data_IF_593392431796
#
_entry.id   IF_593392431796
#
_cell.length_a   1.000
_cell.length_b   1.000
_cell.length_c   1.000
_cell.angle_alpha   90.00
_cell.angle_beta   90.00
_cell.angle_gamma   90.00
#
_symmetry.space_group_name_H-M   'P 1'
#
loop_
_entity.id
_entity.type
_entity.pdbx_description
1 polymer ?
#
# COMPACT_ATOMS: atom_id res chain seq x y z
N UNK A 1 51.46 -25.67 -10.31
CA UNK A 1 49.61 -24.83 -10.39
C UNK A 1 48.58 -25.44 -9.75
N UNK A 2 47.58 -25.14 -8.65
CA UNK A 2 47.11 -25.72 -7.78
C UNK A 2 45.99 -26.14 -8.10
N UNK A 3 45.03 -25.28 -9.59
CA UNK A 3 44.05 -26.05 -10.13
C UNK A 3 44.36 -26.72 -11.63
N UNK A 4 44.92 -27.90 -11.48
CA UNK A 4 45.08 -28.32 -13.00
C UNK A 4 43.76 -29.13 -13.20
N UNK A 5 43.06 -29.36 -12.01
CA UNK A 5 41.58 -29.58 -12.67
C UNK A 5 40.70 -28.78 -13.92
N UNK A 6 41.23 -27.08 -13.78
CA UNK A 6 40.43 -26.31 -14.24
C UNK A 6 41.58 -25.61 -14.94
N UNK A 7 41.51 -25.78 -16.35
CA UNK A 7 42.39 -25.12 -17.27
C UNK A 7 42.02 -23.96 -17.94
N UNK A 8 42.64 -23.20 -17.91
CA UNK A 8 42.25 -21.83 -18.50
C UNK A 8 41.88 -21.67 -19.78
N UNK A 9 40.87 -21.20 -19.94
CA UNK A 9 40.40 -21.10 -21.07
C UNK A 9 40.94 -19.99 -22.21
N UNK A 10 41.35 -20.73 -23.48
CA UNK A 10 41.42 -19.68 -24.59
C UNK A 10 40.92 -18.99 -24.82
N UNK A 11 41.28 -17.05 -25.18
CA UNK A 11 40.46 -16.37 -25.55
C UNK A 11 40.74 -16.12 -26.86
N UNK A 12 40.91 -16.88 -27.83
CA UNK A 12 41.41 -17.27 -29.34
C UNK A 12 40.56 -17.92 -30.05
N UNK A 13 39.26 -18.25 -29.08
CA UNK A 13 38.41 -18.74 -29.74
C UNK A 13 37.11 -18.09 -29.47
N UNK A 14 36.93 -16.78 -29.19
CA UNK A 14 35.79 -15.76 -28.65
C UNK A 14 35.13 -15.34 -29.93
N UNK A 15 34.11 -15.63 -30.10
CA UNK A 15 33.49 -15.58 -31.50
C UNK A 15 32.55 -13.80 -30.93
N UNK A 16 33.23 -13.13 -31.77
CA UNK A 16 32.75 -11.57 -31.91
C UNK A 16 31.84 -11.41 -32.74
N UNK A 17 30.91 -10.66 -32.36
CA UNK A 17 29.68 -9.98 -33.08
C UNK A 17 29.81 -8.27 -33.42
N UNK A 18 29.12 -7.96 -34.55
CA UNK A 18 29.00 -6.38 -34.72
C UNK A 18 28.02 -5.94 -33.92
N UNK A 19 27.90 -4.76 -33.02
CA UNK A 19 26.47 -3.96 -32.54
C UNK A 19 25.73 -4.05 -33.25
N UNK A 20 25.98 -3.93 -34.62
CA UNK A 20 25.04 -3.57 -35.80
C UNK A 20 23.95 -4.62 -36.17
N UNK A 21 24.44 -5.95 -35.23
CA UNK A 21 23.76 -7.43 -36.26
C UNK A 21 23.01 -7.88 -34.37
N UNK A 22 23.64 -7.62 -33.20
CA UNK A 22 22.45 -7.86 -32.10
C UNK A 22 21.86 -6.68 -32.06
N UNK A 23 20.81 -7.08 -31.35
CA UNK A 23 19.66 -6.67 -30.73
C UNK A 23 19.98 -5.67 -29.47
N UNK A 24 19.39 -4.28 -29.99
CA UNK A 24 20.01 -3.29 -28.72
C UNK A 24 18.46 -2.92 -27.94
N UNK A 25 18.88 -3.17 -26.57
CA UNK A 25 17.16 -2.80 -25.83
C UNK A 25 17.53 -1.44 -25.22
N UNK A 26 18.60 -0.29 -25.95
CA UNK A 26 18.72 0.84 -25.58
C UNK A 26 19.10 1.86 -26.77
N UNK A 27 17.65 2.73 -27.33
CA UNK A 27 18.15 3.95 -28.20
C UNK A 27 18.14 5.24 -27.60
N UNK A 28 18.56 5.98 -28.28
CA UNK A 28 18.72 7.40 -28.63
C UNK A 28 17.29 7.95 -28.21
N UNK A 29 16.27 7.43 -29.13
CA UNK A 29 15.05 8.10 -28.59
C UNK A 29 13.94 7.38 -27.91
N UNK A 30 15.05 6.77 -26.80
CA UNK A 30 14.21 6.42 -26.02
C UNK A 30 15.28 7.58 -24.13
N UNK A 31 15.67 7.96 -24.62
CA UNK A 31 16.63 9.27 -23.90
C UNK A 31 15.46 9.86 -23.05
N UNK A 32 16.04 10.10 -21.99
CA UNK A 32 15.08 11.15 -20.73
C UNK A 32 15.39 12.77 -22.00
N UNK A 33 14.38 13.60 -21.57
CA UNK A 33 15.00 15.16 -22.10
C UNK A 33 14.69 15.89 -21.21
N UNK A 34 15.55 16.82 -20.85
CA UNK A 34 16.26 17.82 -19.67
C UNK A 34 14.68 18.44 -19.35
N UNK A 35 14.71 18.60 -18.02
CA UNK A 35 13.37 19.70 -17.60
C UNK A 35 13.61 20.68 -17.96
N UNK A 36 12.62 21.64 -18.58
CA UNK A 36 12.50 22.83 -19.21
C UNK A 36 12.28 23.94 -18.27
N UNK A 37 12.19 24.76 -17.33
CA UNK A 37 11.75 25.65 -16.54
C UNK A 37 10.66 26.40 -17.13
N UNK A 38 9.65 26.17 -16.46
CA UNK A 38 8.73 27.01 -16.39
C UNK A 38 7.36 25.39 -17.25
N UNK A 39 7.96 24.61 -17.48
CA UNK A 39 7.00 22.84 -17.99
C UNK A 39 5.73 22.76 -17.11
N UNK A 40 4.61 22.28 -17.45
CA UNK A 40 3.69 21.85 -16.37
C UNK A 40 4.27 20.45 -16.34
N UNK A 41 4.09 19.52 -15.42
CA UNK A 41 3.79 18.52 -15.04
C UNK A 41 3.70 17.43 -15.82
N UNK A 42 3.20 17.31 -16.56
CA UNK A 42 2.37 16.18 -17.75
C UNK A 42 3.98 15.92 -18.73
N UNK A 43 4.68 17.81 -18.85
CA UNK A 43 5.66 18.06 -19.83
C UNK A 43 6.78 16.93 -18.97
N UNK A 44 7.12 17.18 -17.58
CA UNK A 44 7.95 16.62 -17.03
C UNK A 44 7.71 15.32 -17.01
N UNK A 45 6.52 14.60 -17.05
CA UNK A 45 6.37 13.08 -16.81
C UNK A 45 7.06 12.20 -18.38
N UNK A 46 6.43 13.24 -19.47
CA UNK A 46 6.80 12.74 -20.60
C UNK A 46 8.44 13.28 -20.95
N UNK A 47 8.95 13.72 -20.37
CA UNK A 47 10.73 13.81 -20.53
C UNK A 47 11.67 12.60 -20.19
N UNK A 48 10.68 11.70 -19.26
CA UNK A 48 11.53 10.66 -18.54
C UNK A 48 11.72 9.30 -19.48
N UNK A 49 12.68 8.84 -19.34
CA UNK A 49 13.19 7.50 -20.02
C UNK A 49 11.74 6.24 -20.07
N UNK A 50 11.56 5.87 -21.57
CA UNK A 50 10.54 4.84 -21.44
C UNK A 50 11.31 3.41 -20.84
N UNK A 51 11.78 3.23 -20.28
CA UNK A 51 12.76 1.65 -19.49
C UNK A 51 12.70 1.91 -18.02
N UNK A 52 12.67 0.27 -17.80
CA UNK A 52 13.42 -0.20 -16.39
C UNK A 52 11.30 0.86 -15.76
N UNK A 53 12.46 1.17 -14.36
CA UNK A 53 11.29 1.81 -13.72
C UNK A 53 10.64 3.07 -13.80
N UNK A 54 11.09 4.15 -15.01
CA UNK A 54 10.24 4.73 -15.15
C UNK A 54 9.01 4.47 -16.25
N UNK A 55 9.18 3.62 -17.38
CA UNK A 55 8.40 2.96 -18.00
C UNK A 55 7.47 2.01 -17.51
N UNK A 56 7.64 1.17 -16.20
CA UNK A 56 6.80 0.66 -15.58
C UNK A 56 6.15 1.14 -14.33
N UNK A 57 6.45 2.47 -14.12
CA UNK A 57 5.70 3.51 -13.30
C UNK A 57 4.60 3.89 -14.53
N UNK A 58 4.92 4.45 -15.60
CA UNK A 58 3.99 5.25 -16.76
C UNK A 58 3.02 3.96 -17.46
N UNK A 59 3.69 2.27 -17.09
CA UNK A 59 2.61 1.44 -17.69
C UNK A 59 1.60 1.30 -16.37
N UNK A 60 2.19 1.71 -15.43
CA UNK A 60 1.67 1.32 -14.11
C UNK A 60 0.29 2.41 -14.20
N UNK A 61 0.32 3.57 -14.03
CA UNK A 61 -0.66 4.49 -14.12
C UNK A 61 -1.39 4.42 -15.20
N UNK A 62 -0.71 3.86 -16.59
CA UNK A 62 -2.02 3.25 -17.16
C UNK A 62 -3.24 2.43 -17.14
N UNK A 63 -2.23 1.26 -16.44
CA UNK A 63 -3.33 0.17 -15.64
C UNK A 63 -4.51 1.12 -14.53
N UNK A 64 -4.21 2.00 -13.82
CA UNK A 64 -4.73 2.77 -13.03
C UNK A 64 -6.16 3.37 -13.57
N UNK A 65 -5.24 3.84 -14.34
CA UNK A 65 -6.34 5.26 -14.84
C UNK A 65 -7.56 4.17 -15.81
N UNK A 66 -6.98 2.82 -16.27
CA UNK A 66 -8.12 2.26 -17.04
C UNK A 66 -8.83 1.40 -16.12
N UNK A 67 -8.72 1.01 -14.75
CA UNK A 67 -9.00 0.33 -13.74
C UNK A 67 -10.08 1.28 -13.39
N UNK A 68 -10.31 2.66 -13.25
CA UNK A 68 -11.16 3.96 -12.74
C UNK A 68 -11.95 3.83 -14.27
N UNK A 69 -11.40 3.98 -15.67
CA UNK A 69 -12.52 3.89 -16.53
C UNK A 69 -13.56 2.73 -16.49
N UNK A 70 -13.20 1.62 -16.24
CA UNK A 70 -13.77 0.14 -16.09
C UNK A 70 -14.69 0.17 -15.16
N UNK A 71 -14.61 1.43 -13.92
CA UNK A 71 -15.12 0.76 -12.37
C UNK A 71 -14.79 -0.36 -11.98
N UNK A 72 -13.33 -0.28 -11.74
CA UNK A 72 -12.93 -1.56 -11.15
C UNK A 72 -11.84 -1.73 -9.88
N UNK A 73 -12.17 -2.27 -8.85
CA UNK A 73 -11.41 -1.84 -7.88
C UNK A 73 -9.81 -1.14 -7.67
N UNK A 74 -9.62 -0.19 -7.43
CA UNK A 74 -8.33 0.46 -6.77
C UNK A 74 -8.10 0.25 -5.59
N UNK A 75 -7.86 -1.04 -4.86
CA UNK A 75 -7.41 -1.43 -3.66
C UNK A 75 -6.12 -0.88 -2.92
N UNK A 76 -5.93 0.21 -2.26
CA UNK A 76 -4.50 0.56 -0.82
C UNK A 76 -4.71 -0.49 -0.28
N UNK A 77 -3.55 -1.46 0.04
CA UNK A 77 -2.72 -1.15 1.13
C UNK A 77 -2.06 -0.60 1.86
N UNK A 78 -2.11 0.06 3.18
CA UNK A 78 -1.73 1.34 3.51
C UNK A 78 -0.73 0.65 4.87
N UNK A 79 0.45 0.80 5.09
CA UNK A 79 1.67 0.66 6.96
C UNK A 79 1.52 1.97 6.76
N UNK A 80 1.32 2.09 7.77
CA UNK A 80 1.37 3.73 9.11
C UNK A 80 2.22 4.32 8.67
N UNK A 81 3.30 4.42 7.79
CA UNK A 81 4.42 5.16 7.94
C UNK A 81 4.06 6.24 7.05
N UNK A 82 3.16 6.47 5.83
CA UNK A 82 2.54 7.41 5.57
C UNK A 82 2.01 8.34 6.21
N UNK A 83 1.19 8.07 7.12
CA UNK A 83 0.62 8.76 7.68
C UNK A 83 1.98 9.92 8.74
N UNK A 84 2.47 9.41 9.44
CA UNK A 84 4.04 9.67 9.69
C UNK A 84 4.77 10.65 8.90
N UNK A 85 4.82 10.48 7.98
CA UNK A 85 5.27 11.53 6.37
C UNK A 85 4.60 12.39 6.16
N UNK A 86 3.10 12.73 6.36
CA UNK A 86 2.11 13.31 6.46
C UNK A 86 1.60 13.59 5.08
N UNK A 87 1.40 12.24 4.66
CA UNK A 87 0.61 11.61 3.07
C UNK A 87 -1.04 11.64 3.47
N UNK A 88 -1.51 11.99 4.39
CA UNK A 88 -2.72 11.69 4.62
C UNK A 88 -3.91 12.51 3.45
N UNK A 89 -3.07 13.72 3.54
CA UNK A 89 -3.71 14.50 2.59
C UNK A 89 -3.85 13.98 0.94
N UNK A 90 -2.92 13.35 0.42
CA UNK A 90 -3.04 13.21 -0.95
C UNK A 90 -3.83 11.70 -1.15
N UNK A 91 -3.60 10.90 0.08
CA UNK A 91 -4.98 9.53 0.13
C UNK A 91 -6.14 10.14 0.13
N UNK A 92 -6.09 11.02 0.71
CA UNK A 92 -7.92 12.10 1.34
C UNK A 92 -8.37 12.29 -0.69
N UNK A 93 -7.58 12.99 -1.30
CA UNK A 93 -7.25 13.88 -2.37
C UNK A 93 -7.66 12.69 -3.00
N UNK A 94 -6.75 11.59 -3.72
CA UNK A 94 -7.13 10.44 -4.42
C UNK A 94 -8.69 9.82 -4.00
N UNK A 95 -9.09 9.45 -2.75
CA UNK A 95 -10.32 9.11 -2.34
C UNK A 95 -11.50 9.97 -2.86
N UNK A 96 -11.58 11.66 -2.60
CA UNK A 96 -12.11 12.66 -2.79
C UNK A 96 -12.63 12.57 -4.31
N UNK A 97 -11.50 12.03 -5.36
CA UNK A 97 -11.50 12.15 -6.69
C UNK A 97 -12.13 11.02 -7.50
N UNK A 98 -11.93 9.90 -6.37
CA UNK A 98 -12.97 8.30 -6.69
C UNK A 98 -11.77 7.24 -7.35
N UNK A 99 -9.89 7.66 -7.37
CA UNK A 99 -8.98 6.88 -7.07
C UNK A 99 -8.74 6.01 -6.25
N UNK A 100 -9.86 5.21 -5.49
CA UNK A 100 -9.84 4.30 -4.35
C UNK A 100 -11.03 4.11 -4.07
N UNK A 101 -11.10 2.48 -3.98
CA UNK A 101 -12.54 2.01 -3.98
C UNK A 101 -12.27 1.43 -2.82
N UNK A 102 -11.50 0.60 -2.22
CA UNK A 102 -11.32 0.29 -0.72
C UNK A 102 -9.73 0.34 -0.56
N UNK A 103 -9.65 0.29 0.88
CA UNK A 103 -8.02 0.84 2.10
C UNK A 103 -8.18 -0.60 2.62
N UNK A 104 -7.02 -1.15 3.14
CA UNK A 104 -6.90 -2.07 4.01
C UNK A 104 -5.43 -1.52 4.85
N UNK A 105 -5.75 -1.80 5.84
CA UNK A 105 -4.58 -1.14 6.94
C UNK A 105 -4.00 -1.87 7.91
N UNK A 106 -3.15 -2.18 8.68
CA UNK A 106 -2.67 -2.25 9.64
C UNK A 106 -3.09 -1.50 10.79
N UNK A 107 -2.68 -2.35 12.17
CA UNK A 107 -3.59 -1.38 13.32
C UNK A 107 -2.37 -0.71 13.96
N UNK A 108 -1.11 -0.61 13.52
CA UNK A 108 0.10 0.71 14.00
C UNK A 108 -1.12 1.80 12.67
N UNK A 109 -1.30 1.55 11.65
CA UNK A 109 -1.92 2.70 10.68
C UNK A 109 -3.27 3.50 11.51
N UNK A 110 -4.05 2.07 11.97
CA UNK A 110 -5.20 2.91 12.74
C UNK A 110 -5.09 3.66 14.00
N UNK A 111 -4.37 3.50 14.27
CA UNK A 111 -3.25 4.12 15.75
C UNK A 111 -2.80 5.78 15.45
N UNK A 112 -2.08 5.39 14.18
CA UNK A 112 -1.38 7.28 14.18
C UNK A 112 -2.58 7.71 13.10
N UNK A 113 -3.37 7.20 12.31
CA UNK A 113 -4.39 7.98 11.46
C UNK A 113 -5.28 8.53 13.03
N UNK A 114 -5.75 7.74 13.39
CA UNK A 114 -6.75 8.28 15.16
C UNK A 114 -6.08 9.19 15.77
N UNK A 115 -4.53 9.21 16.19
CA UNK A 115 -3.82 10.07 16.86
C UNK A 115 -3.94 11.32 15.98
N UNK A 116 -3.51 11.69 14.33
CA UNK A 116 -3.56 12.75 14.12
C UNK A 116 -5.28 13.27 14.37
N UNK A 117 -6.05 12.45 13.76
CA UNK A 117 -7.62 12.74 14.44
C UNK A 117 -7.98 13.52 16.09
N UNK A 118 -7.86 12.93 16.88
CA UNK A 118 -7.78 13.33 17.92
C UNK A 118 -6.61 14.80 18.33
N UNK A 119 -5.73 14.81 18.16
CA UNK A 119 -4.61 15.90 18.61
C UNK A 119 -3.63 16.53 17.54
N UNK A 120 -4.24 16.55 16.16
CA UNK A 120 -3.25 16.57 15.10
C UNK A 120 -1.98 16.11 14.70
N UNK A 121 -1.33 15.58 15.95
CA UNK A 121 0.12 14.92 15.79
C UNK A 121 0.25 13.33 16.01
N UNK A 122 1.30 12.86 15.71
CA UNK A 122 1.15 11.51 15.96
C UNK A 122 3.03 10.89 16.06
N UNK A 123 3.21 9.76 16.78
CA UNK A 123 4.58 9.27 16.09
C UNK A 123 5.42 9.74 17.58
N UNK A 124 5.80 9.23 18.53
CA UNK A 124 6.92 8.98 19.52
C UNK A 124 8.10 8.72 19.56
N UNK A 125 8.70 9.13 20.46
CA UNK A 125 10.39 8.87 20.23
C UNK A 125 10.78 7.85 20.73
N UNK A 126 10.42 6.40 20.07
CA UNK A 126 10.87 5.31 20.62
C UNK A 126 12.23 4.39 21.60
N UNK A 127 13.23 5.32 21.28
CA UNK A 127 14.68 5.75 21.92
C UNK A 127 14.10 5.77 23.18
N UNK A 128 13.61 7.18 23.21
CA UNK A 128 13.62 8.23 24.48
C UNK A 128 12.89 7.14 25.45
N UNK A 129 11.47 6.72 24.95
CA UNK A 129 10.83 6.32 26.18
C UNK A 129 10.84 5.10 26.53
N UNK A 130 11.14 3.92 25.02
CA UNK A 130 11.36 2.54 25.53
C UNK A 130 11.70 2.21 27.24
N UNK A 131 12.42 2.57 27.48
CA UNK A 131 12.76 2.43 28.94
C UNK A 131 12.01 3.19 30.12
N UNK A 132 11.67 4.01 29.55
CA UNK A 132 10.96 5.22 30.53
C UNK A 132 9.40 4.68 31.14
N UNK A 133 9.13 3.60 30.54
CA UNK A 133 7.92 2.89 30.34
C UNK A 133 6.79 3.47 29.82
N UNK A 134 7.14 5.05 29.10
CA UNK A 134 6.24 5.59 28.44
C UNK A 134 5.29 5.26 27.36
N UNK A 135 6.15 4.48 26.68
CA UNK A 135 6.09 4.29 25.28
C UNK A 135 4.91 4.05 24.79
N UNK A 136 3.70 3.89 24.06
CA UNK A 136 2.79 3.80 23.30
C UNK A 136 1.83 3.53 24.57
N UNK A 137 2.39 4.11 26.19
CA UNK A 137 0.69 3.70 26.97
C UNK A 137 -0.28 5.66 26.99
N UNK A 138 -0.14 6.00 26.14
CA UNK A 138 -1.11 6.99 25.42
C UNK A 138 -2.55 6.81 26.47
N UNK A 139 -3.00 7.51 27.33
CA UNK A 139 -4.22 7.01 28.02
C UNK A 139 -5.70 6.89 26.76
N UNK A 140 -5.23 8.18 26.26
CA UNK A 140 -7.01 9.21 25.15
C UNK A 140 -6.93 8.08 23.70
N UNK A 141 -5.60 7.73 23.61
CA UNK A 141 -5.69 6.90 22.45
C UNK A 141 -5.70 5.74 22.70
N UNK A 142 -5.42 4.89 23.60
CA UNK A 142 -5.35 3.40 23.94
C UNK A 142 -7.11 3.10 24.67
N UNK A 143 -7.93 4.23 25.18
CA UNK A 143 -9.30 3.94 25.77
C UNK A 143 -10.15 4.50 24.65
N UNK A 144 -9.89 5.25 24.06
CA UNK A 144 -10.94 5.92 22.65
C UNK A 144 -11.02 5.00 21.83
N UNK A 145 -9.59 4.53 21.23
CA UNK A 145 -10.02 2.68 20.22
C UNK A 145 -10.05 1.73 20.72
N UNK A 146 -10.48 1.53 22.04
CA UNK A 146 -10.85 0.49 22.44
C UNK A 146 -12.47 0.42 22.95
N UNK A 147 -12.78 1.61 23.07
CA UNK A 147 -14.10 1.89 23.41
C UNK A 147 -15.03 1.74 21.81
N UNK A 148 -13.93 2.01 20.41
CA UNK A 148 -14.68 2.67 19.76
C UNK A 148 -14.69 0.99 19.08
N UNK A 149 -13.91 0.14 19.24
CA UNK A 149 -13.70 -1.49 18.50
C UNK A 149 -14.82 -2.38 19.25
N UNK A 150 -15.41 -1.90 20.61
CA UNK A 150 -15.81 -2.68 21.63
C UNK A 150 -17.60 -2.38 21.13
N UNK A 151 -17.73 -0.71 21.18
CA UNK A 151 -19.12 -0.17 20.16
C UNK A 151 -19.28 -0.96 18.50
N UNK A 152 -18.06 -1.15 18.09
CA UNK A 152 -18.46 -1.73 16.85
C UNK A 152 -18.65 -3.23 16.49
N UNK A 153 -18.16 -4.00 17.65
CA UNK A 153 -18.82 -5.04 18.03
C UNK A 153 -20.14 -5.61 18.13
N UNK A 154 -20.74 -4.74 19.03
CA UNK A 154 -22.06 -4.48 19.48
C UNK A 154 -22.79 -4.03 17.96
N UNK A 155 -22.33 -3.59 16.92
CA UNK A 155 -22.96 -3.47 15.72
C UNK A 155 -22.75 -4.11 14.68
N UNK A 156 -21.79 -5.12 14.77
CA UNK A 156 -21.82 -6.13 13.91
C UNK A 156 -20.73 -5.32 12.46
N UNK A 157 -19.83 -4.71 12.72
CA UNK A 157 -19.16 -3.74 12.39
C UNK A 157 -17.64 -4.47 12.14
N UNK A 158 -16.74 -3.90 11.33
CA UNK A 158 -15.32 -4.33 10.86
C UNK A 158 -14.80 -2.44 11.74
N UNK A 159 -13.62 -3.44 12.23
CA UNK A 159 -12.60 -2.43 12.87
C UNK A 159 -12.34 -1.04 12.17
N UNK A 160 -12.26 -1.03 10.63
CA UNK A 160 -12.06 0.22 10.21
C UNK A 160 -13.15 1.48 10.19
N UNK A 161 -14.57 0.46 10.30
CA UNK A 161 -15.86 0.83 9.98
C UNK A 161 -16.26 1.77 11.53
N UNK A 162 -16.26 0.88 12.39
CA UNK A 162 -16.27 0.85 14.16
C UNK A 162 -15.32 2.38 14.17
N UNK A 163 -14.01 2.17 13.63
CA UNK A 163 -13.49 3.72 14.32
C UNK A 163 -13.56 4.95 13.01
N UNK A 164 -14.03 4.74 12.00
CA UNK A 164 -14.71 5.88 11.16
C UNK A 164 -15.95 6.40 11.45
N UNK A 165 -16.94 5.16 11.97
CA UNK A 165 -18.32 6.41 12.70
C UNK A 165 -17.72 6.39 14.32
N UNK A 166 -17.13 6.26 14.78
CA UNK A 166 -16.43 6.59 16.23
C UNK A 166 -15.95 8.43 15.82
N UNK A 167 -15.20 8.30 14.91
CA UNK A 167 -14.54 9.67 14.60
C UNK A 167 -15.67 10.45 14.08
N UNK A 168 -16.39 10.27 13.21
CA UNK A 168 -17.85 11.01 13.37
C UNK A 168 -18.55 12.08 14.27
N UNK A 169 -18.85 10.81 15.38
CA UNK A 169 -19.03 11.07 16.47
C UNK A 169 -18.61 12.08 17.55
N UNK A 170 -17.25 11.61 17.70
CA UNK A 170 -16.23 12.24 18.34
C UNK A 170 -15.98 13.79 18.10
N UNK A 171 -16.31 14.18 16.74
CA UNK A 171 -16.15 15.50 16.62
C UNK A 171 -14.75 16.43 16.97
N UNK A 172 -13.64 15.53 16.82
CA UNK A 172 -12.17 16.03 17.10
C UNK A 172 -11.78 17.09 15.60
N UNK A 173 -11.14 17.74 16.58
CA UNK A 173 -10.60 19.40 15.91
C UNK A 173 -9.88 18.80 15.05
N UNK A 174 -9.12 17.70 14.34
CA UNK A 174 -8.58 17.37 13.02
C UNK A 174 -8.80 16.33 12.27
N UNK A 175 -10.31 15.61 12.65
CA UNK A 175 -11.24 14.91 11.78
C UNK A 175 -10.91 15.01 10.30
N UNK A 176 -11.25 16.19 9.62
CA UNK A 176 -10.29 16.27 8.24
C UNK A 176 -9.38 15.60 7.75
N UNK A 177 -8.11 15.74 8.59
CA UNK A 177 -7.22 15.01 8.22
C UNK A 177 -7.05 13.24 8.28
N UNK A 178 -8.07 12.67 9.05
CA UNK A 178 -7.98 11.40 8.84
C UNK A 178 -8.83 10.64 7.99
N UNK A 179 -7.43 9.73 7.36
CA UNK A 179 -7.89 8.44 6.40
C UNK A 179 -9.57 7.78 6.80
N UNK A 180 -9.57 7.31 8.08
CA UNK A 180 -10.42 6.49 8.71
C UNK A 180 -11.76 7.77 8.32
N UNK A 181 -11.64 8.58 8.99
CA UNK A 181 -13.03 9.48 8.99
C UNK A 181 -13.27 10.09 7.50
N UNK A 182 -12.61 10.15 6.50
CA UNK A 182 -12.90 10.29 5.41
C UNK A 182 -13.45 9.36 4.63
N UNK A 183 -12.83 8.07 4.69
CA UNK A 183 -13.19 6.91 4.38
C UNK A 183 -14.79 6.28 4.31
N UNK A 184 -14.99 6.56 5.59
CA UNK A 184 -16.64 6.33 6.20
C UNK A 184 -17.44 7.64 5.24
N UNK A 185 -17.21 9.23 5.49
CA UNK A 185 -17.91 9.71 4.77
C UNK A 185 -18.17 9.71 3.84
N UNK A 186 -17.27 9.00 2.70
CA UNK A 186 -17.31 8.68 1.51
C UNK A 186 -17.67 7.44 1.14
N UNK A 187 -17.74 6.41 2.11
CA UNK A 187 -18.29 4.87 1.72
C UNK A 187 -17.24 4.38 1.33
N UNK A 188 -16.16 4.66 1.43
CA UNK A 188 -15.00 4.06 1.16
C UNK A 188 -14.68 2.80 2.65
N UNK A 189 -14.68 1.47 1.91
CA UNK A 189 -14.83 0.63 3.27
C UNK A 189 -12.89 -0.03 3.40
N UNK A 190 -12.80 0.42 4.69
CA UNK A 190 -11.50 0.38 5.42
C UNK A 190 -11.56 -0.50 6.40
N UNK A 191 -10.25 -1.79 6.05
CA UNK A 191 -10.18 -3.08 6.60
C UNK A 191 -8.77 -2.99 7.58
N UNK A 192 -9.20 -3.35 8.49
CA UNK A 192 -8.19 -3.29 9.74
C UNK A 192 -7.32 -4.46 10.01
N UNK A 193 -6.01 -4.96 10.01
CA UNK A 193 -5.68 -6.32 10.04
C UNK A 193 -4.49 -6.08 11.38
N UNK A 194 -4.72 -6.16 12.31
CA UNK A 194 -3.74 -5.63 13.50
C UNK A 194 -3.07 -7.52 13.68
N UNK A 195 -1.84 -6.92 13.66
CA UNK A 195 -0.78 -8.05 14.51
C UNK A 195 -0.53 -8.04 15.88
N UNK A 196 -1.63 -9.43 16.46
CA UNK A 196 -1.77 -8.94 18.09
C UNK A 196 -0.54 -8.73 18.78
N UNK A 197 0.15 -7.77 19.78
CA UNK A 197 1.21 -7.84 20.35
C UNK A 197 1.76 -6.61 19.78
N UNK A 198 1.88 -6.52 18.65
CA UNK A 198 2.72 -5.37 18.08
C UNK A 198 2.28 -3.75 18.28
N UNK A 199 0.76 -3.95 18.36
CA UNK A 199 0.10 -2.88 18.04
C UNK A 199 0.07 -1.67 19.35
N UNK A 200 0.30 -0.82 20.21
CA UNK A 200 0.26 -0.10 21.53
C UNK A 200 -0.82 -0.46 22.52
N UNK A 201 -2.09 -0.68 21.70
CA UNK A 201 -3.14 -0.75 22.44
C UNK A 201 -3.63 -2.11 23.13
N UNK A 202 -2.66 -3.21 22.44
CA UNK A 202 -2.90 -4.41 22.32
C UNK A 202 -2.20 -4.42 24.35
N UNK A 203 -1.73 -3.74 24.65
CA UNK A 203 -1.63 -4.15 26.64
C UNK A 203 -1.98 -2.82 27.62
N UNK A 204 -2.80 -2.40 26.64
CA UNK A 204 -4.16 -1.22 27.29
C UNK A 204 -4.84 -2.41 28.34
N UNK A 205 -5.26 -1.62 29.65
CA UNK A 205 -6.29 -2.70 30.53
C UNK A 205 -7.87 -2.61 29.54
N UNK A 206 -8.05 -1.66 28.88
CA UNK A 206 -9.45 -1.93 28.29
C UNK A 206 -9.46 -2.98 27.00
N UNK A 207 -8.12 -3.42 26.55
CA UNK A 207 -7.87 -3.75 25.73
C UNK A 207 -8.93 -5.77 25.36
N UNK A 208 -9.34 -5.73 24.45
CA UNK A 208 -9.90 -7.66 24.82
C UNK A 208 -9.53 -8.13 23.33
N UNK A 209 -9.06 -9.28 23.59
CA UNK A 209 -8.29 -9.95 22.22
C UNK A 209 -9.90 -10.66 21.53
N UNK A 210 -10.84 -11.18 21.98
CA UNK A 210 -11.86 -11.51 21.74
C UNK A 210 -12.90 -10.37 20.61
N UNK A 211 -12.95 -9.01 20.95
CA UNK A 211 -13.32 -8.16 20.25
C UNK A 211 -11.89 -7.60 18.56
N UNK A 212 -10.83 -7.63 19.44
CA UNK A 212 -9.88 -7.80 18.30
C UNK A 212 -9.93 -8.70 17.09
N UNK A 213 -9.84 -9.88 17.46
CA UNK A 213 -10.12 -11.43 17.01
C UNK A 213 -11.51 -11.04 16.33
N UNK A 214 -12.44 -10.45 16.85
CA UNK A 214 -13.69 -10.75 15.76
C UNK A 214 -13.93 -9.74 14.57
N UNK A 215 -13.20 -8.64 15.21
CA UNK A 215 -13.51 -7.21 14.18
C UNK A 215 -12.23 -7.43 12.88
N UNK A 216 -11.10 -8.49 13.42
CA UNK A 216 -10.17 -8.14 12.55
C UNK A 216 -10.92 -9.40 11.12
N UNK A 217 -11.70 -10.48 12.16
CA UNK A 217 -12.57 -11.39 11.30
C UNK A 217 -13.43 -10.85 10.33
N UNK A 218 -14.61 -10.25 10.74
CA UNK A 218 -14.95 -9.14 9.82
C UNK A 218 -14.29 -8.34 8.78
N UNK A 219 -13.31 -7.75 9.08
CA UNK A 219 -12.40 -6.80 8.11
C UNK A 219 -11.67 -7.90 7.20
N UNK A 220 -11.28 -9.15 7.47
CA UNK A 220 -10.91 -10.04 6.35
C UNK A 220 -11.91 -10.49 5.35
N UNK A 221 -12.76 -10.59 5.92
CA UNK A 221 -14.09 -11.56 4.85
C UNK A 221 -14.42 -9.75 4.12
N UNK A 222 -14.81 -8.87 4.49
CA UNK A 222 -15.19 -7.54 3.86
C UNK A 222 -13.73 -7.24 2.78
N UNK A 223 -12.84 -7.28 3.32
CA UNK A 223 -11.66 -7.22 2.87
C UNK A 223 -11.42 -8.50 1.34
N UNK A 224 -11.49 -9.43 1.70
CA UNK A 224 -12.08 -10.51 0.65
C UNK A 224 -13.25 -10.27 -0.53
N UNK A 225 -14.06 -9.72 -0.22
CA UNK A 225 -15.14 -9.27 -0.45
C UNK A 225 -15.09 -8.29 -1.80
N UNK A 226 -14.24 -7.22 -1.77
CA UNK A 226 -13.48 -6.05 -2.58
C UNK A 226 -13.01 -7.01 -3.31
N UNK A 227 -11.78 -8.15 -2.97
CA UNK A 227 -10.88 -8.79 -3.43
C UNK A 227 -11.90 -9.43 -4.63
N UNK A 228 -12.45 -10.02 -4.03
CA UNK A 228 -13.52 -10.88 -5.35
C UNK A 228 -14.31 -10.15 -6.44
N UNK A 229 -14.01 -8.68 -6.80
CA UNK A 229 -14.21 -8.04 -7.92
C UNK A 229 -13.35 -7.46 -8.81
N UNK A 230 -11.83 -7.76 -8.17
CA UNK A 230 -10.55 -7.29 -8.96
C UNK A 230 -10.18 -8.02 -10.38
N UNK A 231 -10.62 -9.13 -10.91
CA UNK A 231 -10.63 -9.59 -12.19
C UNK A 231 -10.93 -8.49 -13.36
N UNK A 232 -9.95 -8.46 -14.42
CA UNK A 232 -10.07 -7.87 -15.65
C UNK A 232 -9.90 -6.78 -15.46
N UNK A 233 -9.20 -5.91 -14.77
CA UNK A 233 -8.46 -4.89 -14.53
C UNK A 233 -8.50 -3.98 -13.59
N UNK A 234 -8.64 -4.58 -12.03
CA UNK A 234 -8.48 -4.22 -10.56
C UNK A 234 -7.13 -3.83 -10.43
N UNK A 235 -6.74 -3.10 -9.44
CA UNK A 235 -5.28 -2.95 -8.67
C UNK A 235 -4.95 -2.69 -7.37
N UNK A 236 -4.35 -3.34 -7.21
CA UNK A 236 -4.40 -3.49 -5.83
C UNK A 236 -2.37 -3.08 -5.50
N UNK A 237 -2.17 -1.39 -4.49
CA UNK A 237 -1.00 -1.18 -4.58
C UNK A 237 -0.35 -1.29 -2.86
N UNK A 238 0.34 -2.11 -2.45
CA UNK A 238 1.11 -2.12 -0.95
C UNK A 238 1.98 -1.16 -0.72
N UNK A 239 1.93 -0.22 -0.03
CA UNK A 239 2.50 1.06 0.51
C UNK A 239 3.03 0.71 1.88
N UNK A 240 4.28 0.78 2.17
CA UNK A 240 4.94 0.36 3.15
C UNK A 240 4.28 -0.69 3.91
N UNK A 241 4.08 -2.11 3.66
CA UNK A 241 3.62 -2.92 4.45
C UNK A 241 4.30 -4.44 3.90
N UNK A 242 5.56 -4.29 4.76
CA UNK A 242 6.90 -5.52 4.90
C UNK A 242 5.68 -6.92 4.70
N UNK A 243 4.87 -7.13 5.81
CA UNK A 243 4.47 -8.64 5.96
C UNK A 243 2.93 -8.30 5.85
N UNK A 244 2.09 -7.57 7.19
CA UNK A 244 0.61 -7.83 7.34
C UNK A 244 0.30 -8.06 5.79
N UNK A 245 0.12 -6.63 5.16
CA UNK A 245 -1.14 -6.37 4.00
C UNK A 245 -0.88 -7.58 3.01
N UNK A 246 0.71 -7.77 2.67
CA UNK A 246 1.35 -8.79 1.35
C UNK A 246 0.61 -9.93 1.91
N UNK A 247 0.53 -10.11 3.56
CA UNK A 247 -0.27 -11.83 3.78
C UNK A 247 -1.55 -12.00 3.42
N UNK A 248 -2.25 -10.50 3.90
CA UNK A 248 -3.35 -10.39 3.92
C UNK A 248 -4.13 -10.37 2.37
N UNK A 249 -3.42 -9.75 1.37
CA UNK A 249 -3.79 -9.87 0.42
C UNK A 249 -3.76 -11.46 -0.30
N UNK A 250 -2.29 -12.06 -0.06
CA UNK A 250 -2.91 -13.30 -0.64
C UNK A 250 -3.26 -14.49 -0.39
N UNK A 251 -4.09 -14.23 0.86
CA UNK A 251 -4.57 -14.79 1.69
C UNK A 251 -6.46 -14.59 1.08
N UNK A 252 -6.29 -13.55 0.93
CA UNK A 252 -8.10 -12.96 0.57
C UNK A 252 -8.16 -13.97 -1.10
N UNK A 253 -7.10 -13.29 -1.73
CA UNK A 253 -7.06 -14.47 -3.12
C UNK A 253 -6.99 -15.65 -2.74
N UNK A 254 -6.60 -16.53 -2.31
CA UNK A 254 -6.64 -17.97 -2.04
C UNK A 254 -8.06 -17.81 -1.37
N UNK A 255 -8.81 -17.22 -0.17
CA UNK A 255 -9.89 -17.43 -0.20
C UNK A 255 -11.19 -17.48 -1.29
N UNK A 256 -10.85 -16.33 -1.86
CA UNK A 256 -12.01 -16.38 -2.89
C UNK A 256 -11.76 -17.52 -3.98
N UNK A 257 -10.89 -17.78 -4.40
CA UNK A 257 -10.20 -19.00 -5.25
C UNK A 257 -10.92 -20.13 -5.08
N UNK A 258 -10.84 -20.20 -2.93
CA UNK A 258 -11.46 -21.27 -2.59
C UNK A 258 -12.96 -21.21 -2.65
N UNK A 259 -13.31 -20.46 -3.20
CA UNK A 259 -14.60 -20.15 -3.20
C UNK A 259 -15.35 -20.71 -4.56
N UNK A 260 -14.05 -21.10 -5.38
CA UNK A 260 -14.94 -20.70 -7.19
C UNK A 260 -14.66 -19.34 -7.67
N UNK A 261 -14.45 -18.40 -7.04
CA UNK A 261 -14.33 -17.18 -7.93
C UNK A 261 -12.70 -17.27 -8.67
N UNK A 262 -13.24 -16.86 -9.83
CA UNK A 262 -12.29 -16.86 -10.84
C UNK A 262 -11.40 -15.57 -11.05
N UNK A 263 -9.85 -15.89 -9.96
CA UNK A 263 -9.29 -14.40 -9.97
C UNK A 263 -8.09 -13.95 -11.37
N UNK A 264 -8.22 -13.13 -12.26
CA UNK A 264 -7.70 -13.58 -13.63
C UNK A 264 -7.18 -11.91 -14.38
N UNK A 265 -6.01 -11.54 -14.62
CA UNK A 265 -6.30 -10.30 -15.26
C UNK A 265 -6.00 -8.52 -14.36
N UNK A 266 -5.42 -8.97 -13.44
CA UNK A 266 -5.39 -8.08 -12.39
C UNK A 266 -4.13 -7.12 -12.59
N UNK A 267 -3.54 -5.97 -11.40
CA UNK A 267 -2.30 -5.64 -11.89
C UNK A 267 -1.76 -5.23 -10.46
N UNK A 268 -1.05 -5.06 -9.79
CA UNK A 268 -0.11 -5.09 -8.76
C UNK A 268 0.72 -4.16 -8.36
N UNK A 269 1.11 -3.45 -7.79
CA UNK A 269 2.30 -2.59 -7.35
C UNK A 269 2.95 -2.70 -5.58
N UNK A 270 4.09 -2.27 -5.71
CA UNK A 270 4.20 -2.08 -3.87
C UNK A 270 5.39 -1.13 -4.46
N UNK A 271 4.83 -0.51 -3.27
CA UNK A 271 5.93 1.10 -3.41
C UNK A 271 6.69 0.69 -1.56
N UNK A 272 7.85 0.54 -1.67
CA UNK A 272 8.75 0.63 -0.69
C UNK A 272 10.32 1.12 -0.34
N UNK A 273 10.75 1.27 1.01
CA UNK A 273 11.85 2.17 0.66
C UNK A 273 13.19 1.16 -0.08
N UNK A 274 12.93 -0.16 0.85
CA UNK A 274 13.80 -1.44 0.32
C UNK A 274 12.90 -2.67 -0.57
N UNK A 275 13.83 -3.47 -1.02
CA UNK A 275 12.92 -4.74 -1.79
C UNK A 275 12.95 -6.12 -0.48
N UNK A 276 11.68 -5.99 -0.25
CA UNK A 276 11.41 -7.43 0.84
C UNK A 276 10.84 -8.28 0.02
N UNK A 277 11.11 -9.62 0.53
CA UNK A 277 10.68 -11.16 0.02
C UNK A 277 9.05 -11.33 0.11
N UNK A 278 8.37 -10.95 0.97
CA UNK A 278 6.58 -11.24 1.25
C UNK A 278 6.09 -9.81 0.21
N UNK A 279 6.45 -8.85 0.21
CA UNK A 279 5.53 -7.85 -0.80
C UNK A 279 6.27 -8.23 -2.49
N UNK A 280 7.93 -8.79 -2.65
CA UNK A 280 7.58 -9.52 -4.04
C UNK A 280 7.06 -10.46 -4.37
N UNK A 281 7.00 -11.45 -3.61
CA UNK A 281 6.56 -12.86 -4.20
C UNK A 281 5.24 -12.53 -3.93
N UNK A 282 4.34 -12.07 -2.73
CA UNK A 282 2.61 -12.41 -2.66
C UNK A 282 2.23 -11.18 -2.86
N UNK A 283 2.53 -10.05 -3.68
CA UNK A 283 2.17 -9.02 -4.44
C UNK A 283 2.24 -9.07 -6.10
N UNK A 284 3.65 -9.31 -5.86
CA UNK A 284 4.26 -8.58 -7.19
C UNK A 284 4.23 -9.86 -8.52
N UNK A 285 4.74 -11.02 -7.86
CA UNK A 285 5.03 -12.12 -8.40
C UNK A 285 3.93 -13.26 -8.65
N UNK A 286 3.28 -14.37 -7.20
CA UNK A 286 2.34 -15.09 -7.29
C UNK A 286 1.01 -14.84 -7.89
N UNK A 287 0.34 -13.27 -7.51
CA UNK A 287 -1.07 -13.04 -7.63
C UNK A 287 -1.33 -13.18 -9.18
N UNK A 288 0.04 -12.62 -10.41
CA UNK A 288 -0.42 -12.22 -11.51
C UNK A 288 -0.01 -13.93 -12.42
N UNK A 289 0.14 -14.90 -11.85
CA UNK A 289 -0.04 -16.40 -12.81
C UNK A 289 -1.19 -16.58 -13.52
N UNK A 290 -2.16 -16.12 -13.81
CA UNK A 290 -3.30 -15.97 -14.77
C UNK A 290 -3.89 -14.71 -15.52
N UNK A 291 -2.56 -13.53 -15.72
CA UNK A 291 -2.71 -12.55 -16.69
C UNK A 291 -2.68 -11.19 -15.16
N UNK A 292 -1.81 -10.17 -16.10
CA UNK A 292 -1.68 -9.38 -15.56
C UNK A 292 0.01 -8.56 -15.35
N UNK A 293 0.06 -7.43 -14.60
CA UNK A 293 1.57 -7.27 -14.60
C UNK A 293 1.91 -6.77 -13.07
N UNK A 294 2.52 -7.10 -12.46
CA UNK A 294 3.49 -6.71 -11.16
C UNK A 294 4.66 -6.02 -11.22
N UNK A 295 4.66 -4.98 -10.11
CA UNK A 295 5.12 -4.10 -10.22
C UNK A 295 5.88 -3.96 -8.88
N UNK A 296 7.55 -3.22 -8.90
CA UNK A 296 7.67 -2.91 -7.75
C UNK A 296 8.60 -2.12 -8.32
N UNK A 297 8.47 -0.67 -7.20
CA UNK A 297 9.07 0.66 -6.78
C UNK A 297 9.77 0.75 -5.60
N UNK A 298 11.17 0.65 -5.54
CA UNK A 298 11.82 1.48 -4.74
C UNK A 298 12.21 2.73 -4.49
N UNK A 299 11.45 3.09 -3.00
CA UNK A 299 11.76 5.06 -3.07
C UNK A 299 10.90 5.39 -1.54
N UNK A 300 11.62 6.50 -1.02
CA UNK A 300 10.61 7.28 -0.53
C UNK A 300 9.23 7.41 -0.49
N UNK A 301 8.62 7.29 0.21
CA UNK A 301 6.80 7.52 0.09
C UNK A 301 6.78 9.05 0.00
N UNK A 302 7.30 9.66 0.75
CA UNK A 302 6.74 11.39 0.73
C UNK A 302 7.59 11.81 -0.49
N UNK A 303 7.90 11.25 -1.20
CA UNK A 303 8.04 11.46 -3.08
C UNK A 303 7.50 10.73 -4.21
N UNK A 304 7.50 9.14 -3.34
CA UNK A 304 7.02 8.24 -4.56
C UNK A 304 5.75 8.33 -4.45
N UNK A 305 4.89 8.69 -3.51
CA UNK A 305 3.19 8.95 -3.38
C UNK A 305 2.27 10.10 -3.74
N UNK A 306 3.61 11.38 -3.50
CA UNK A 306 2.87 12.70 -4.37
C UNK A 306 3.06 12.52 -6.16
N UNK A 307 4.06 11.88 -6.15
CA UNK A 307 4.49 11.53 -7.74
C UNK A 307 3.69 10.55 -8.66
N UNK A 308 3.18 9.47 -7.96
CA UNK A 308 2.14 8.84 -8.53
C UNK A 308 0.45 9.56 -8.24
N UNK A 309 0.45 10.15 -7.33
CA UNK A 309 -0.69 10.71 -7.21
C UNK A 309 -1.03 11.88 -8.67
N UNK A 310 0.29 13.07 -8.46
CA UNK A 310 0.24 13.79 -9.42
C UNK A 310 0.08 12.74 -11.00
N UNK A 311 0.97 12.24 -11.35
CA UNK A 311 0.78 11.26 -12.49
C UNK A 311 -0.47 10.92 -12.58
N UNK A 312 -1.34 9.82 -11.79
CA UNK A 312 -2.89 9.63 -11.98
C UNK A 312 -3.72 10.88 -12.35
N UNK A 313 -3.14 11.73 -12.09
CA UNK A 313 -4.26 13.46 -11.99
C UNK A 313 -4.02 13.92 -13.20
N UNK A 314 -2.78 14.08 -13.82
CA UNK A 314 -2.33 14.44 -15.41
C UNK A 314 -2.91 13.65 -16.66
#
# INVERSE_FOLDING_TARGET
MPYKKYPLLNKKNLNTISIQERKSLVDVNNFARPFEPGSDFNSFVKSLPNFLAAGDLSEFCSHVRTARKKDKPIILGLGAHIIKVGLSSIIIDLMERGWVSAIAVNGAFMIHDFEIALAGKTSENVKENLYKGTFGNTEETGLFLNVALKEGVEQDLGAGEAVGQYLISSSFSYNQYSILYKAYKLNIPVTVHPALGTDVIHYHPNFDGAVAGKLAETDFLQFSSVVSKISDGGVYINIGSAVILPEIFLKALAFCTAQGIKLKHFYTAVFDFIKHYRPAENVVSRPITKGGKGYYFIGHHEIMIPLLAAMLLS
#
